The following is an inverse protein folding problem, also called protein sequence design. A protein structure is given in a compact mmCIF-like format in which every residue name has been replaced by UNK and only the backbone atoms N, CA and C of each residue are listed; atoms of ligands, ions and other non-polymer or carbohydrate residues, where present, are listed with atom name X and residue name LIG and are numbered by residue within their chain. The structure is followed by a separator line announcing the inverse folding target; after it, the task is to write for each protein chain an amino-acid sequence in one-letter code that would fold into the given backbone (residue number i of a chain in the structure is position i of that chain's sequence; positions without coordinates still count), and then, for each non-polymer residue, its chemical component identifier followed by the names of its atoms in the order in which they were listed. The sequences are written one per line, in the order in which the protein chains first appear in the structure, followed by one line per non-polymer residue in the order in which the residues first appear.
data_IF_406720440051
#
_entry.id   IF_406720440051
#
_cell.length_a   1.000
_cell.length_b   1.000
_cell.length_c   1.000
_cell.angle_alpha   90.00
_cell.angle_beta   90.00
_cell.angle_gamma   90.00
#
_symmetry.space_group_name_H-M   'P 1'
#
loop_
_entity.id
_entity.type
_entity.pdbx_description
1 polymer ?
#
# COMPACT_ATOMS: atom_id res chain seq x y z
N UNK A 1 -18.66 10.97 29.49
CA UNK A 1 -19.13 10.14 28.22
C UNK A 1 -18.09 9.95 27.60
N UNK A 2 -17.02 8.72 27.44
CA UNK A 2 -15.85 8.77 26.97
C UNK A 2 -16.07 7.53 25.47
N UNK A 3 -15.38 8.55 24.19
CA UNK A 3 -15.51 8.20 23.19
C UNK A 3 -14.43 6.60 22.88
N UNK A 4 -15.15 5.66 22.65
CA UNK A 4 -14.14 4.41 22.77
C UNK A 4 -13.67 4.62 20.72
N UNK A 5 -12.28 4.69 20.91
CA UNK A 5 -11.61 4.67 19.78
C UNK A 5 -11.42 3.14 18.93
N UNK A 6 -12.40 2.97 18.21
CA UNK A 6 -11.87 1.34 17.36
C UNK A 6 -10.59 1.67 16.20
N UNK A 7 -10.02 0.85 16.72
CA UNK A 7 -8.47 0.53 15.48
C UNK A 7 -9.24 -0.78 14.84
N UNK A 8 -9.03 -0.52 13.69
CA UNK A 8 -9.49 -1.87 12.86
C UNK A 8 -8.27 -2.04 12.01
N UNK A 9 -7.55 -3.35 11.72
CA UNK A 9 -6.64 -3.53 10.71
C UNK A 9 -7.10 -4.39 9.58
N UNK A 10 -7.23 -4.26 8.15
CA UNK A 10 -7.67 -5.06 6.92
C UNK A 10 -6.47 -5.48 6.44
N UNK A 11 -6.07 -7.23 6.19
CA UNK A 11 -4.81 -7.69 5.51
C UNK A 11 -5.49 -8.01 4.04
N UNK A 12 -5.06 -8.04 3.17
CA UNK A 12 -5.18 -8.59 1.77
C UNK A 12 -3.94 -9.70 1.56
N UNK A 13 -4.42 -10.84 0.87
CA UNK A 13 -3.53 -12.04 0.69
C UNK A 13 -2.62 -11.59 -0.28
N UNK A 14 -1.53 -12.11 -0.06
CA UNK A 14 -0.13 -11.61 -1.04
C UNK A 14 -0.62 -12.75 -2.19
N UNK A 15 -1.35 -12.23 -3.56
CA UNK A 15 -0.72 -13.55 -4.92
C UNK A 15 0.10 -13.79 -4.75
N UNK A 16 0.36 -15.26 -5.33
CA UNK A 16 1.62 -16.28 -5.34
C UNK A 16 2.59 -15.42 -6.40
N UNK A 17 2.39 -14.35 -7.46
CA UNK A 17 3.13 -13.70 -8.31
C UNK A 17 3.37 -12.29 -7.77
N UNK A 18 3.39 -12.42 -5.97
CA UNK A 18 3.77 -10.86 -6.41
C UNK A 18 5.14 -10.03 -6.24
N UNK A 19 5.89 -11.67 -6.18
CA UNK A 19 7.51 -11.44 -6.62
C UNK A 19 7.49 -10.54 -8.17
N UNK A 20 7.06 -11.19 -8.73
CA UNK A 20 6.93 -10.78 -10.04
C UNK A 20 5.82 -8.99 -10.35
N UNK A 21 5.13 -9.04 -9.82
CA UNK A 21 4.31 -7.50 -9.40
C UNK A 21 5.84 -6.72 -8.70
N UNK A 22 5.73 -7.31 -7.70
CA UNK A 22 7.11 -6.25 -7.11
C UNK A 22 8.50 -5.77 -8.60
N UNK A 23 9.02 -6.57 -9.36
CA UNK A 23 9.53 -5.95 -10.34
C UNK A 23 9.35 -5.20 -11.48
N UNK A 24 8.02 -5.25 -11.42
CA UNK A 24 7.04 -4.06 -12.35
C UNK A 24 7.50 -2.36 -12.05
N UNK A 25 7.25 -2.68 -10.41
CA UNK A 25 7.65 -1.08 -10.13
C UNK A 25 9.07 -0.06 -10.39
N UNK A 26 9.06 0.78 -10.64
CA UNK A 26 9.86 1.61 -11.21
C UNK A 26 10.99 1.49 -10.30
N UNK A 27 12.29 1.85 -10.29
CA UNK A 27 13.54 1.51 -8.85
C UNK A 27 13.78 3.51 -8.33
N UNK A 28 12.83 3.73 -9.18
CA UNK A 28 13.06 5.22 -8.77
C UNK A 28 11.64 6.01 -8.15
N UNK A 29 10.86 4.81 -7.69
CA UNK A 29 9.82 4.92 -6.98
C UNK A 29 10.02 4.33 -5.92
N UNK A 30 11.47 3.54 -5.53
CA UNK A 30 11.72 2.79 -4.14
C UNK A 30 12.50 4.04 -3.25
N UNK A 31 11.83 4.07 -1.87
CA UNK A 31 12.11 5.18 -0.33
C UNK A 31 12.86 4.52 0.27
N UNK A 32 13.87 4.64 1.26
CA UNK A 32 14.72 3.79 2.41
C UNK A 32 12.99 3.65 3.43
N UNK A 33 12.90 2.79 4.29
CA UNK A 33 11.81 2.12 4.74
C UNK A 33 12.97 2.80 6.35
N UNK A 34 11.90 3.69 6.93
CA UNK A 34 11.78 4.52 7.91
C UNK A 34 11.67 3.10 9.25
N UNK A 35 12.59 3.41 10.35
CA UNK A 35 11.89 2.35 11.62
C UNK A 35 11.17 3.03 12.76
N UNK A 36 10.88 2.74 14.11
CA UNK A 36 10.27 3.88 14.84
C UNK A 36 10.66 4.76 15.20
N UNK A 37 11.79 5.04 15.09
CA UNK A 37 13.29 5.64 15.68
C UNK A 37 13.63 6.94 14.66
N UNK A 38 12.71 7.00 13.64
CA UNK A 38 13.46 7.81 12.48
C UNK A 38 14.54 7.26 11.69
N UNK A 39 15.36 5.78 11.93
CA UNK A 39 15.94 5.62 11.35
C UNK A 39 16.38 4.95 10.07
N UNK A 40 16.53 4.40 9.33
CA UNK A 40 16.76 4.06 7.64
C UNK A 40 17.22 2.21 8.00
N UNK A 41 16.19 1.72 7.51
CA UNK A 41 16.00 0.54 7.92
C UNK A 41 16.77 -0.69 7.11
N UNK A 42 17.89 -0.95 7.00
CA UNK A 42 18.32 -1.79 6.42
C UNK A 42 17.99 -2.79 5.83
N UNK A 43 17.82 -3.27 4.56
CA UNK A 43 17.03 -4.51 3.68
C UNK A 43 15.40 -4.34 4.31
N UNK A 44 15.35 -3.01 4.18
CA UNK A 44 13.96 -2.68 3.95
C UNK A 44 13.67 -1.68 2.98
N UNK A 45 12.32 -1.10 2.10
CA UNK A 45 12.29 -0.08 1.14
C UNK A 45 10.28 -0.08 1.11
N UNK A 46 10.31 1.30 1.00
CA UNK A 46 8.94 1.48 0.89
C UNK A 46 8.64 2.10 -0.85
N UNK A 47 7.66 1.71 -1.49
CA UNK A 47 6.99 2.37 -2.63
C UNK A 47 5.66 2.53 -2.98
N UNK A 48 5.56 4.12 -3.40
CA UNK A 48 4.56 4.69 -3.09
C UNK A 48 3.52 4.20 -5.06
N UNK A 49 2.87 3.59 -4.74
CA UNK A 49 1.70 3.03 -5.75
C UNK A 49 0.52 3.90 -6.11
N UNK A 50 0.44 4.74 -4.70
CA UNK A 50 -1.45 5.55 -5.15
C UNK A 50 -0.88 6.48 -6.84
N UNK A 51 -0.12 6.97 -6.71
CA UNK A 51 -0.21 7.21 -8.13
C UNK A 51 0.10 7.00 -9.45
N UNK A 52 0.28 5.13 -9.44
CA UNK A 52 0.54 4.34 -10.56
C UNK A 52 -1.00 3.65 -10.36
N UNK A 53 -1.80 3.39 -9.58
CA UNK A 53 -3.00 2.60 -9.83
C UNK A 53 -4.31 3.54 -9.74
N UNK A 54 -5.30 3.28 -10.76
CA UNK A 54 -6.34 3.97 -10.90
C UNK A 54 -7.28 4.20 -9.68
N UNK A 55 -7.33 4.40 -9.09
CA UNK A 55 -8.53 4.65 -7.61
C UNK A 55 -10.12 5.34 -8.28
N UNK A 56 -10.04 5.49 -9.20
CA UNK A 56 -11.37 5.69 -9.98
C UNK A 56 -12.54 4.93 -8.88
N UNK A 57 -13.21 5.46 -8.18
CA UNK A 57 -14.99 4.94 -7.68
C UNK A 57 -15.02 3.71 -8.76
N UNK A 58 -15.24 2.72 -8.76
CA UNK A 58 -15.90 1.81 -9.57
C UNK A 58 -17.78 2.60 -10.26
N UNK A 59 -17.08 2.48 -11.35
CA UNK A 59 -18.72 3.20 -12.11
C UNK A 59 -19.82 2.27 -11.79
N UNK A 60 -20.52 2.83 -10.59
CA UNK A 60 -21.66 2.28 -10.36
C UNK A 60 -22.53 2.13 -12.05
N UNK A 61 -23.00 1.43 -12.49
CA UNK A 61 -23.89 1.11 -14.01
C UNK A 61 -25.12 1.41 -13.37
N UNK A 62 -25.46 2.51 -13.32
CA UNK A 62 -26.92 2.93 -13.33
C UNK A 62 -26.95 2.21 -14.55
N UNK A 63 -27.65 0.87 -15.19
CA UNK A 63 -28.75 0.20 -15.67
C UNK A 63 -29.58 0.26 -15.29
N UNK A 64 -30.54 1.34 -16.01
CA UNK A 64 -32.25 1.14 -15.85
C UNK A 64 -33.22 0.49 -16.72
#
# INVERSE_FOLDING_TARGET
MHGQRLSYSIGFGLPANTAELLTKIPEALWEPAYDAHDQVRDGAWVAELTGLLNLDPPRHGTDR
#
